data_IF_267895772393
#
_entry.id   IF_267895772393
#
_cell.length_a   1.000
_cell.length_b   1.000
_cell.length_c   1.000
_cell.angle_alpha   90.00
_cell.angle_beta   90.00
_cell.angle_gamma   90.00
#
_symmetry.space_group_name_H-M   'P 1'
#
loop_
_entity.id
_entity.type
_entity.pdbx_description
1 polymer ?
#
# COMPACT_ATOMS: atom_id res chain seq x y z
N UNK A 1 -16.25 -10.44 -14.52
CA UNK A 1 -16.19 -12.08 -15.38
C UNK A 1 -14.96 -12.37 -14.34
N UNK A 2 -15.07 -13.85 -14.11
CA UNK A 2 -13.82 -14.47 -13.64
C UNK A 2 -12.08 -15.09 -14.44
N UNK A 3 -11.48 -14.70 -13.65
CA UNK A 3 -10.43 -14.88 -14.70
C UNK A 3 -10.23 -15.96 -15.66
N UNK A 4 -10.95 -17.23 -15.27
CA UNK A 4 -10.94 -18.17 -16.30
C UNK A 4 -11.44 -18.20 -17.35
N UNK A 5 -12.77 -17.36 -17.41
CA UNK A 5 -13.42 -17.37 -18.48
C UNK A 5 -12.81 -16.04 -19.38
N UNK A 6 -11.81 -15.07 -18.80
CA UNK A 6 -11.69 -14.22 -19.35
C UNK A 6 -10.35 -14.53 -20.57
N UNK A 7 -9.47 -16.10 -20.10
CA UNK A 7 -8.35 -16.41 -20.68
C UNK A 7 -8.94 -17.39 -21.72
N UNK A 8 -10.07 -18.15 -21.27
CA UNK A 8 -10.66 -19.57 -22.38
C UNK A 8 -12.01 -18.98 -22.84
N UNK A 9 -12.48 -17.72 -22.76
CA UNK A 9 -13.78 -17.63 -23.51
C UNK A 9 -14.85 -18.37 -22.97
N UNK A 10 -14.78 -19.30 -22.03
CA UNK A 10 -15.65 -19.82 -21.43
C UNK A 10 -15.97 -20.51 -20.20
N UNK A 11 -16.69 -20.48 -19.35
CA UNK A 11 -16.87 -21.08 -18.34
C UNK A 11 -15.92 -22.56 -17.66
N UNK A 12 -15.56 -22.79 -16.89
CA UNK A 12 -14.80 -23.43 -16.14
C UNK A 12 -16.04 -24.67 -16.22
N UNK A 13 -15.94 -25.85 -17.16
CA UNK A 13 -16.93 -27.51 -17.38
C UNK A 13 -17.86 -27.51 -15.55
N UNK A 14 -18.48 -27.22 -15.00
CA UNK A 14 -19.10 -28.24 -13.89
C UNK A 14 -19.24 -29.63 -13.80
N UNK A 15 -18.98 -30.05 -12.62
CA UNK A 15 -19.41 -31.60 -12.38
C UNK A 15 -20.64 -32.18 -13.50
N UNK A 16 -21.68 -31.45 -13.85
CA UNK A 16 -22.78 -31.85 -14.74
C UNK A 16 -22.57 -32.04 -15.78
N UNK A 17 -21.47 -30.41 -16.22
CA UNK A 17 -21.25 -30.64 -17.86
C UNK A 17 -20.16 -31.42 -18.37
N UNK A 18 -19.73 -32.51 -16.85
CA UNK A 18 -18.89 -33.69 -17.64
C UNK A 18 -19.73 -35.08 -17.77
N UNK A 19 -20.91 -35.18 -17.87
CA UNK A 19 -21.44 -36.39 -18.11
C UNK A 19 -22.04 -36.20 -19.72
N UNK A 20 -20.94 -36.93 -20.02
CA UNK A 20 -21.33 -37.10 -22.12
C UNK A 20 -22.98 -37.44 -21.96
N UNK A 21 -23.80 -36.82 -22.67
CA UNK A 21 -25.53 -37.12 -23.24
C UNK A 21 -24.79 -37.89 -24.20
N UNK A 22 -25.62 -39.14 -24.51
CA UNK A 22 -25.75 -39.29 -25.90
C UNK A 22 -26.59 -38.69 -27.17
N UNK A 23 -26.19 -38.25 -27.97
CA UNK A 23 -27.12 -36.84 -28.81
C UNK A 23 -26.41 -36.29 -28.86
N UNK A 24 -25.60 -34.95 -28.76
CA UNK A 24 -25.30 -33.98 -28.60
C UNK A 24 -23.80 -33.70 -29.81
N UNK A 25 -23.81 -34.10 -31.26
CA UNK A 25 -22.84 -33.53 -32.45
C UNK A 25 -22.98 -32.11 -31.54
N UNK A 26 -21.55 -31.97 -30.76
CA UNK A 26 -21.08 -30.38 -30.55
C UNK A 26 -20.48 -30.10 -31.61
N UNK A 27 -21.36 -29.41 -32.48
CA UNK A 27 -20.55 -28.96 -33.92
C UNK A 27 -19.11 -27.52 -33.05
N UNK A 28 -18.37 -28.13 -33.42
CA UNK A 28 -16.96 -27.15 -33.18
C UNK A 28 -17.65 -26.06 -33.39
N UNK A 29 -18.08 -24.22 -32.86
CA UNK A 29 -18.14 -23.40 -32.66
C UNK A 29 -16.67 -22.89 -33.96
N UNK A 30 -16.98 -21.85 -35.18
CA UNK A 30 -16.43 -21.70 -36.12
C UNK A 30 -15.32 -20.99 -35.35
N UNK A 31 -14.00 -21.52 -35.07
CA UNK A 31 -12.69 -21.28 -34.66
C UNK A 31 -12.38 -19.70 -34.65
N UNK A 32 -12.82 -19.13 -35.72
CA UNK A 32 -11.91 -17.50 -36.19
C UNK A 32 -13.12 -16.48 -35.25
N UNK A 33 -14.35 -17.10 -35.17
CA UNK A 33 -15.89 -16.70 -34.61
C UNK A 33 -14.91 -16.63 -32.99
N UNK A 34 -14.89 -17.59 -32.87
CA UNK A 34 -14.00 -17.79 -30.84
C UNK A 34 -13.32 -16.90 -30.94
N UNK A 35 -12.15 -16.98 -31.29
CA UNK A 35 -10.95 -16.22 -31.54
C UNK A 35 -11.27 -15.05 -31.25
N UNK A 36 -11.97 -14.18 -32.03
CA UNK A 36 -12.86 -12.95 -32.01
C UNK A 36 -13.39 -12.67 -30.60
N UNK A 37 -14.18 -13.69 -30.14
CA UNK A 37 -14.94 -13.11 -28.99
C UNK A 37 -13.89 -13.26 -27.84
N UNK A 38 -13.10 -14.04 -27.52
CA UNK A 38 -11.70 -13.80 -26.31
C UNK A 38 -11.21 -12.69 -26.52
N UNK A 39 -10.96 -11.81 -27.89
CA UNK A 39 -10.65 -10.74 -27.67
C UNK A 39 -11.48 -9.42 -27.70
N UNK A 40 -12.48 -9.56 -27.96
CA UNK A 40 -13.26 -8.63 -27.56
C UNK A 40 -14.06 -8.59 -25.85
N UNK A 41 -13.72 -9.77 -25.27
CA UNK A 41 -14.00 -10.07 -23.96
C UNK A 41 -12.58 -9.51 -23.57
N UNK A 42 -11.23 -10.04 -23.48
CA UNK A 42 -10.46 -9.42 -22.92
C UNK A 42 -10.41 -7.49 -22.83
N UNK A 43 -10.43 -6.90 -24.25
CA UNK A 43 -10.40 -5.38 -24.71
C UNK A 43 -11.70 -4.94 -23.55
N UNK A 44 -12.67 -5.54 -23.22
CA UNK A 44 -13.68 -4.90 -22.45
C UNK A 44 -13.38 -5.00 -21.45
N UNK A 45 -12.66 -6.37 -21.01
CA UNK A 45 -12.80 -6.28 -19.49
C UNK A 45 -11.05 -5.39 -18.92
N UNK A 46 -10.21 -4.94 -19.58
CA UNK A 46 -8.67 -4.18 -19.86
C UNK A 46 -9.70 -2.94 -19.71
N UNK A 47 -10.44 -2.19 -20.68
CA UNK A 47 -10.95 -1.10 -20.18
C UNK A 47 -11.89 -0.83 -19.08
N UNK A 48 -12.63 -1.93 -18.49
CA UNK A 48 -13.43 -1.79 -17.43
C UNK A 48 -11.97 -1.84 -16.54
N UNK A 49 -11.16 -2.23 -16.20
CA UNK A 49 -9.84 -2.45 -15.33
C UNK A 49 -9.22 -0.83 -15.11
N UNK A 50 -9.03 -0.34 -16.22
CA UNK A 50 -8.80 1.20 -16.39
C UNK A 50 -9.22 1.65 -15.52
N UNK A 51 -10.76 2.20 -15.61
CA UNK A 51 -11.52 2.67 -15.54
C UNK A 51 -11.54 2.75 -13.64
N UNK A 52 -11.95 1.16 -13.37
CA UNK A 52 -11.42 1.07 -12.00
C UNK A 52 -10.91 1.57 -11.40
N UNK A 53 -9.78 1.27 -11.51
CA UNK A 53 -8.50 1.82 -11.40
C UNK A 53 -7.70 3.32 -11.55
N UNK A 54 -8.38 4.23 -12.35
CA UNK A 54 -8.74 5.89 -12.56
C UNK A 54 -9.17 6.07 -11.10
N UNK A 55 -10.99 5.23 -10.48
CA UNK A 55 -11.45 5.78 -9.86
C UNK A 55 -11.09 5.26 -8.38
N UNK A 56 -10.19 3.99 -8.35
CA UNK A 56 -9.58 4.03 -6.78
C UNK A 56 -8.08 4.66 -6.88
N UNK A 57 -7.50 5.34 -7.82
CA UNK A 57 -6.81 6.18 -7.90
C UNK A 57 -7.14 7.51 -7.35
N UNK A 58 -7.98 8.12 -8.03
CA UNK A 58 -8.60 9.43 -7.14
C UNK A 58 -8.94 9.45 -6.22
N UNK A 59 -9.99 8.29 -5.52
CA UNK A 59 -10.27 8.20 -4.33
C UNK A 59 -9.34 8.42 -2.95
N UNK A 60 -8.24 7.17 -3.54
CA UNK A 60 -6.70 6.94 -2.72
C UNK A 60 -6.03 8.32 -2.96
N UNK A 61 -6.03 9.36 -3.59
CA UNK A 61 -5.26 9.95 -3.80
C UNK A 61 -5.78 11.55 -2.92
N UNK A 62 -7.62 11.35 -3.01
CA UNK A 62 -7.97 11.81 -2.25
C UNK A 62 -7.90 11.98 -0.82
N UNK A 63 -7.58 11.33 0.03
CA UNK A 63 -7.52 10.95 1.07
C UNK A 63 -5.86 10.98 1.37
N UNK A 64 -4.88 11.44 0.41
CA UNK A 64 -3.51 11.19 0.56
C UNK A 64 -2.78 12.43 1.24
N UNK A 65 -2.23 12.88 2.15
CA UNK A 65 -1.48 13.87 2.75
C UNK A 65 -0.53 14.03 1.55
N UNK A 66 -0.31 15.19 1.35
CA UNK A 66 1.08 15.27 0.42
C UNK A 66 1.88 16.00 1.26
N UNK A 67 3.00 15.19 1.51
CA UNK A 67 4.12 16.06 2.21
C UNK A 67 5.71 15.95 1.53
N UNK A 68 5.68 16.98 1.12
CA UNK A 68 7.11 17.03 0.10
C UNK A 68 7.94 18.09 0.66
N UNK A 69 9.19 17.17 0.64
CA UNK A 69 10.83 17.61 1.23
C UNK A 69 11.56 17.61 0.53
N UNK A 70 12.36 18.79 0.67
CA UNK A 70 13.74 19.13 -0.09
C UNK A 70 14.63 18.44 0.61
N UNK A 71 15.97 18.43 -0.57
CA UNK A 71 17.45 18.30 0.04
C UNK A 71 17.84 18.76 0.66
N UNK A 72 18.36 18.55 1.96
CA UNK A 72 19.15 19.23 3.03
C UNK A 72 17.80 19.47 4.19
N UNK A 73 16.86 19.39 3.83
CA UNK A 73 15.88 19.32 5.16
C UNK A 73 16.37 17.75 6.57
N UNK A 74 15.98 18.56 7.48
CA UNK A 74 15.76 17.40 8.54
C UNK A 74 14.39 16.70 9.02
N UNK A 75 14.66 15.48 8.69
CA UNK A 75 13.43 15.00 9.14
C UNK A 75 13.70 14.19 10.27
N UNK A 76 12.53 13.17 10.75
CA UNK A 76 12.97 12.26 11.89
C UNK A 76 12.06 11.05 10.86
N UNK A 77 13.00 9.84 11.14
CA UNK A 77 12.34 8.58 10.22
C UNK A 77 11.37 7.67 11.21
N UNK A 78 10.38 7.23 10.51
CA UNK A 78 10.00 6.34 11.58
C UNK A 78 10.67 4.74 10.61
N UNK A 79 10.62 4.04 11.74
CA UNK A 79 11.34 2.43 11.28
C UNK A 79 9.83 1.59 11.86
N UNK A 80 9.86 0.59 10.76
CA UNK A 80 9.12 -0.74 10.52
C UNK A 80 9.58 -1.26 11.45
N UNK A 81 8.70 -2.75 12.09
CA UNK A 81 9.26 -3.87 12.63
C UNK A 81 10.60 -4.67 11.79
N UNK A 82 10.08 -4.52 10.56
CA UNK A 82 11.07 -5.60 9.76
C UNK A 82 12.41 -4.59 9.49
N UNK A 83 12.24 -3.67 10.01
CA UNK A 83 13.83 -2.99 9.91
C UNK A 83 14.47 -2.60 10.81
N UNK A 84 14.00 -3.05 11.93
CA UNK A 84 14.78 -3.47 13.10
C UNK A 84 15.93 -4.69 13.15
N UNK A 85 16.48 -4.62 13.81
CA UNK A 85 17.24 -5.47 14.07
C UNK A 85 16.83 -6.77 15.15
N UNK A 86 16.69 -7.91 14.73
CA UNK A 86 16.83 -8.97 15.50
C UNK A 86 16.83 -8.89 17.18
N UNK A 87 15.34 -8.78 17.85
CA UNK A 87 14.96 -8.75 18.85
C UNK A 87 15.54 -7.46 19.40
N UNK A 88 15.66 -6.31 18.77
CA UNK A 88 15.84 -4.93 19.38
C UNK A 88 14.54 -4.03 19.10
N UNK A 89 13.45 -4.59 18.37
CA UNK A 89 11.77 -4.04 18.70
C UNK A 89 10.87 -4.23 19.75
N UNK A 90 10.82 -3.70 20.33
CA UNK A 90 9.84 -3.59 21.75
C UNK A 90 8.18 -2.81 21.44
N UNK A 91 7.23 -3.14 22.17
CA UNK A 91 6.08 -2.51 22.19
C UNK A 91 6.26 -1.00 22.28
N UNK A 92 7.21 -0.66 23.44
CA UNK A 92 7.01 0.53 24.43
C UNK A 92 8.46 1.23 23.56
N UNK A 93 8.97 1.09 22.76
CA UNK A 93 10.40 1.42 22.62
C UNK A 93 9.91 2.34 21.42
N UNK A 94 10.78 3.98 21.53
CA UNK A 94 10.26 4.58 20.43
C UNK A 94 10.86 4.59 19.43
N UNK A 95 10.03 4.52 18.15
CA UNK A 95 9.89 3.99 16.59
C UNK A 95 10.40 5.06 15.50
N UNK A 96 10.42 6.27 16.24
CA UNK A 96 11.17 7.30 15.50
C UNK A 96 12.86 7.53 15.18
N UNK A 97 13.61 7.67 14.55
CA UNK A 97 14.95 7.87 14.91
C UNK A 97 14.98 9.36 14.54
N UNK A 98 16.00 9.92 15.19
CA UNK A 98 16.64 11.22 15.26
C UNK A 98 16.28 12.44 14.00
N UNK A 99 16.98 13.71 13.71
CA UNK A 99 16.87 14.64 12.76
C UNK A 99 17.88 13.84 12.19
N UNK A 100 17.78 13.11 11.13
CA UNK A 100 17.96 12.46 9.65
C UNK A 100 18.28 13.83 8.59
N UNK A 101 18.96 13.89 8.18
CA UNK A 101 18.98 14.63 6.54
C UNK A 101 18.42 14.15 5.58
N UNK A 102 17.76 14.51 5.02
CA UNK A 102 17.81 14.15 2.86
C UNK A 102 18.98 14.16 2.52
N UNK A 103 19.00 13.00 1.77
CA UNK A 103 20.66 13.36 1.33
C UNK A 103 19.87 13.52 -0.20
N UNK A 104 18.72 13.48 -0.87
CA UNK A 104 17.97 12.98 -2.26
C UNK A 104 16.62 12.41 -1.73
N UNK A 105 16.35 13.09 -3.34
CA UNK A 105 14.63 12.81 -3.62
C UNK A 105 14.97 11.57 -4.65
N UNK A 106 14.65 10.29 -4.47
CA UNK A 106 14.59 9.47 -5.58
C UNK A 106 13.42 9.79 -6.58
N UNK A 107 11.99 9.75 -5.75
CA UNK A 107 10.97 10.01 -6.10
C UNK A 107 10.14 10.57 -5.09
N UNK A 108 8.60 11.15 -5.92
CA UNK A 108 7.61 12.03 -4.95
C UNK A 108 7.69 11.48 -3.83
N UNK A 109 7.30 9.69 -3.54
CA UNK A 109 7.16 8.62 -2.46
C UNK A 109 8.49 8.07 -1.82
N UNK A 110 9.71 8.82 -2.29
CA UNK A 110 11.02 8.16 -1.99
C UNK A 110 11.45 8.63 -1.83
N UNK A 111 12.58 8.65 -0.70
CA UNK A 111 13.61 10.07 -0.02
C UNK A 111 14.69 9.19 0.07
N UNK A 112 16.13 9.19 -0.12
CA UNK A 112 17.50 8.74 0.08
C UNK A 112 17.90 9.74 1.70
N UNK A 113 17.12 9.03 2.87
CA UNK A 113 17.97 9.68 4.33
C UNK A 113 19.78 9.37 4.55
N UNK A 114 20.39 10.77 5.49
CA UNK A 114 21.35 10.12 5.83
C UNK A 114 21.07 9.50 7.21
N UNK A 115 21.24 8.16 7.37
CA UNK A 115 21.14 7.39 8.24
C UNK A 115 22.31 7.20 8.86
N UNK A 116 22.55 6.78 10.44
CA UNK A 116 23.76 6.61 11.14
C UNK A 116 24.19 5.18 10.72
N UNK A 117 25.71 5.35 10.85
CA UNK A 117 26.29 4.04 10.23
C UNK A 117 26.19 2.88 10.95
N UNK A 118 25.67 2.99 12.65
CA UNK A 118 24.91 2.18 13.38
C UNK A 118 23.91 1.20 12.79
N UNK A 119 23.34 1.35 11.92
CA UNK A 119 22.05 1.36 11.31
C UNK A 119 22.25 0.74 10.16
N UNK A 120 22.06 -0.50 9.82
CA UNK A 120 22.72 -2.23 8.49
C UNK A 120 21.05 -1.83 8.15
N UNK A 121 20.55 -0.42 7.75
CA UNK A 121 19.23 -1.17 6.79
C UNK A 121 19.63 0.15 5.87
N UNK A 122 18.49 0.07 4.61
CA UNK A 122 18.24 0.68 3.56
C UNK A 122 18.00 2.11 3.85
N UNK A 123 18.71 2.78 3.66
CA UNK A 123 18.68 4.55 3.48
C UNK A 123 17.11 5.23 3.16
N UNK A 124 16.58 4.06 2.10
CA UNK A 124 15.57 4.93 1.39
C UNK A 124 14.01 4.63 1.87
N UNK A 125 13.30 5.27 2.35
CA UNK A 125 12.16 5.49 2.73
C UNK A 125 11.44 6.03 2.22
N UNK A 126 9.81 5.39 2.59
CA UNK A 126 8.94 6.15 2.03
C UNK A 126 8.46 7.51 2.55
N UNK A 127 7.84 8.49 1.91
CA UNK A 127 7.45 9.95 2.50
C UNK A 127 6.30 9.43 3.81
N UNK A 128 5.68 8.70 3.44
CA UNK A 128 4.84 8.20 4.73
C UNK A 128 5.40 7.66 6.08
N UNK A 129 6.79 7.46 5.86
CA UNK A 129 7.67 6.86 6.78
C UNK A 129 8.39 8.29 7.72
N UNK A 130 8.20 9.85 6.86
CA UNK A 130 8.79 10.88 7.04
C UNK A 130 8.39 11.62 8.25
N UNK A 131 8.75 12.51 9.16
CA UNK A 131 8.27 13.61 9.97
C UNK A 131 9.45 14.62 9.82
N UNK A 132 8.59 15.63 9.65
CA UNK A 132 9.27 17.36 9.74
C UNK A 132 9.93 17.55 11.31
N UNK A 133 11.15 17.85 10.93
CA UNK A 133 11.72 17.58 12.70
C UNK A 133 11.42 19.08 13.05
N UNK A 134 11.02 19.32 14.49
CA UNK A 134 10.66 20.57 14.72
C UNK A 134 11.42 21.80 15.17
N UNK A 135 12.34 21.31 15.16
CA UNK A 135 13.59 22.42 15.14
C UNK A 135 14.23 23.52 14.57
N UNK A 136 13.10 24.10 13.65
CA UNK A 136 13.06 25.31 12.43
C UNK A 136 11.94 26.14 12.81
N UNK A 137 11.20 26.00 13.30
CA UNK A 137 10.27 26.53 13.20
C UNK A 137 9.31 26.56 15.00
N UNK A 138 9.37 27.41 15.38
CA UNK A 138 8.85 27.88 16.99
C UNK A 138 7.50 28.17 17.27
N UNK A 139 6.48 26.59 16.64
CA UNK A 139 5.20 26.26 16.23
C UNK A 139 4.81 24.74 16.64
N UNK A 140 5.44 23.90 17.93
CA UNK A 140 5.03 23.24 18.84
C UNK A 140 3.45 23.14 18.66
N UNK A 141 2.52 22.91 18.23
CA UNK A 141 1.20 22.62 18.38
C UNK A 141 1.14 21.35 19.27
N UNK A 142 1.03 21.05 20.27
CA UNK A 142 1.55 20.42 21.26
C UNK A 142 -0.50 19.52 21.30
N UNK A 143 -0.75 18.98 20.06
CA UNK A 143 -1.99 17.97 19.81
C UNK A 143 -1.31 16.53 20.72
N UNK A 144 -0.46 16.13 20.98
CA UNK A 144 -0.30 14.56 21.87
C UNK A 144 -0.19 14.52 23.15
N UNK A 145 -0.29 15.58 23.94
CA UNK A 145 0.34 15.37 25.17
C UNK A 145 -0.89 15.39 25.91
N UNK A 146 -2.20 15.34 25.71
CA UNK A 146 -3.38 15.52 26.56
C UNK A 146 -4.16 14.22 27.00
N UNK A 147 -3.69 13.06 26.19
CA UNK A 147 -4.70 11.44 26.39
C UNK A 147 -4.13 10.63 27.44
N UNK A 148 -2.59 11.41 28.28
CA UNK A 148 -1.84 10.38 28.80
C UNK A 148 -2.02 10.85 30.38
N UNK A 149 -2.70 11.56 30.75
CA UNK A 149 -2.84 12.05 32.40
C UNK A 149 -4.28 11.83 32.46
N UNK A 150 -5.31 11.22 32.07
CA UNK A 150 -7.08 10.64 32.01
C UNK A 150 -7.06 9.93 32.45
N UNK A 151 -6.39 8.41 32.25
CA UNK A 151 -6.81 6.94 32.28
C UNK A 151 -6.06 6.50 33.64
N UNK A 152 -4.96 7.49 34.68
CA UNK A 152 -4.55 6.95 35.93
C UNK A 152 -5.72 7.57 37.08
N UNK A 153 -6.41 8.03 36.81
CA UNK A 153 -6.98 8.64 37.71
C UNK A 153 -8.24 8.53 38.35
N UNK A 154 -9.07 7.52 37.51
CA UNK A 154 -10.50 6.44 37.40
C UNK A 154 -10.47 5.49 38.16
N UNK A 155 -9.15 4.53 38.45
CA UNK A 155 -8.78 3.48 38.85
C UNK A 155 -8.67 3.94 40.18
N UNK A 156 -8.69 4.60 41.35
CA UNK A 156 -8.46 4.49 42.65
C UNK A 156 -9.75 5.12 43.23
N UNK A 157 -10.55 4.83 42.47
CA UNK A 157 -12.13 5.40 43.80
C UNK A 157 -13.05 4.14 43.34
N UNK A 158 -12.66 2.65 43.22
CA UNK A 158 -13.92 1.32 43.24
C UNK A 158 -13.15 0.79 44.45
N UNK A 159 -13.03 1.08 45.69
CA UNK A 159 -12.50 0.36 46.79
C UNK A 159 -14.62 -0.52 47.51
#
# INVERSE_FOLDING_TARGET
RSPFQIVYGRNPKGVLDLIVLPGEDETSDDAEAFAEHILQLQDEVRENLKVSNAQYKSAADASRRVSVFEEGYMVMVHLRKERFPKGTYNKLKYKKIGPCRILKKMSDNAYKVELPENFAISPVFNVSELYKFPGHDQNFEEEEEINWKQTDAEEEKGK
#
